data_IF_426179669347
#
_entry.id   IF_426179669347
#
_cell.length_a   1.000
_cell.length_b   1.000
_cell.length_c   1.000
_cell.angle_alpha   90.00
_cell.angle_beta   90.00
_cell.angle_gamma   90.00
#
_symmetry.space_group_name_H-M   'P 1'
#
loop_
_entity.id
_entity.type
_entity.pdbx_description
1 polymer ?
#
# COMPACT_ATOMS: atom_id res chain seq x y z
N UNK A 1 18.25 -17.26 7.87
CA UNK A 1 18.18 -16.55 8.88
C UNK A 1 19.53 -15.56 9.28
N UNK A 2 20.96 -16.38 9.15
CA UNK A 2 22.15 -14.98 9.20
C UNK A 2 22.16 -14.11 7.71
N UNK A 3 21.74 -14.55 6.60
CA UNK A 3 22.36 -13.59 5.65
C UNK A 3 21.34 -12.46 5.59
N UNK A 4 20.15 -12.33 6.56
CA UNK A 4 19.39 -10.93 6.46
C UNK A 4 20.01 -10.22 7.44
N UNK A 5 20.56 -10.80 8.95
CA UNK A 5 21.60 -9.98 9.99
C UNK A 5 22.68 -9.28 9.46
N UNK A 6 23.20 -10.05 8.38
CA UNK A 6 24.58 -9.30 7.75
C UNK A 6 24.30 -8.11 6.84
N UNK A 7 22.82 -8.64 6.20
CA UNK A 7 22.14 -7.25 5.29
C UNK A 7 21.99 -6.22 5.79
N UNK A 8 21.61 -6.23 6.98
CA UNK A 8 21.02 -5.36 7.85
C UNK A 8 22.79 -4.37 8.82
N UNK A 9 23.26 -5.09 8.78
CA UNK A 9 24.82 -4.97 9.79
C UNK A 9 25.23 -3.91 8.66
N UNK A 10 25.87 -4.32 7.22
CA UNK A 10 26.72 -4.04 6.33
C UNK A 10 25.44 -2.48 5.77
N UNK A 11 24.42 -2.62 5.57
CA UNK A 11 23.61 -1.34 4.83
C UNK A 11 23.51 -0.16 6.53
N UNK A 12 23.74 -0.71 7.88
CA UNK A 12 24.10 0.51 8.79
C UNK A 12 25.37 1.08 9.02
N UNK A 13 26.39 -0.09 8.69
CA UNK A 13 28.06 0.26 8.66
C UNK A 13 28.47 1.24 7.45
N UNK A 14 28.02 0.86 5.69
CA UNK A 14 27.95 1.90 4.66
C UNK A 14 27.17 3.35 5.37
N UNK A 15 26.04 3.54 5.69
CA UNK A 15 25.56 4.56 6.30
C UNK A 15 26.93 5.08 7.03
N UNK A 16 27.33 4.82 8.46
CA UNK A 16 28.27 5.44 8.87
C UNK A 16 29.34 5.64 8.59
N UNK A 17 29.58 5.01 7.43
CA UNK A 17 30.86 5.39 6.40
C UNK A 17 30.86 6.11 5.54
N UNK A 18 29.78 6.88 5.24
CA UNK A 18 29.31 7.83 4.21
C UNK A 18 29.62 9.35 5.30
N UNK A 19 29.10 9.10 6.80
CA UNK A 19 29.05 10.12 7.32
C UNK A 19 30.77 11.18 7.55
N UNK A 20 31.78 9.81 7.88
CA UNK A 20 33.08 10.72 7.83
C UNK A 20 33.75 10.93 6.48
N UNK A 21 33.63 10.80 5.28
CA UNK A 21 33.83 11.46 4.02
C UNK A 21 33.10 12.71 3.93
N UNK A 22 32.12 13.07 4.59
CA UNK A 22 31.28 14.91 4.09
C UNK A 22 31.77 15.72 4.92
N UNK A 23 32.89 15.43 6.37
CA UNK A 23 33.61 16.57 6.52
C UNK A 23 34.58 17.10 6.03
N UNK A 24 35.19 16.61 4.95
CA UNK A 24 36.70 17.76 4.50
C UNK A 24 36.29 17.67 2.92
N UNK A 25 35.81 19.32 2.83
CA UNK A 25 35.71 20.24 2.11
C UNK A 25 35.41 21.33 1.95
N UNK A 26 36.01 22.22 2.31
CA UNK A 26 36.40 23.91 2.06
C UNK A 26 34.98 24.50 1.60
N UNK A 27 34.23 25.29 2.19
CA UNK A 27 33.89 26.97 2.55
C UNK A 27 32.67 26.86 1.04
N UNK A 28 31.90 26.95 1.40
CA UNK A 28 30.44 27.82 0.60
C UNK A 28 29.32 27.83 1.90
N UNK A 29 28.84 28.62 2.36
CA UNK A 29 27.55 28.72 2.95
C UNK A 29 26.42 27.38 2.57
N UNK A 30 26.92 26.09 2.74
CA UNK A 30 25.63 25.46 2.58
C UNK A 30 24.53 25.65 3.40
N UNK A 31 23.18 25.55 3.75
CA UNK A 31 22.21 25.59 4.63
C UNK A 31 22.61 23.83 5.05
N UNK A 32 22.44 23.69 6.08
CA UNK A 32 22.59 22.26 6.69
C UNK A 32 21.17 21.89 6.09
N UNK A 33 21.12 21.24 5.03
CA UNK A 33 19.67 20.66 4.85
C UNK A 33 19.52 19.37 5.19
N UNK A 34 18.18 19.16 6.29
CA UNK A 34 18.21 17.89 7.01
C UNK A 34 19.23 16.68 6.10
N UNK A 35 19.82 15.69 7.26
CA UNK A 35 20.75 14.86 6.77
C UNK A 35 20.55 13.72 6.14
N UNK A 36 19.02 13.33 6.52
CA UNK A 36 18.56 12.75 5.89
C UNK A 36 17.99 12.43 4.44
N UNK A 37 18.04 13.84 3.41
CA UNK A 37 18.05 14.12 2.31
C UNK A 37 19.00 14.56 1.69
N UNK A 38 19.44 13.96 0.28
CA UNK A 38 19.82 14.15 -0.70
C UNK A 38 19.46 14.59 -1.78
N UNK A 39 19.54 15.37 -2.52
CA UNK A 39 19.38 16.50 -3.81
C UNK A 39 20.31 16.31 -4.96
N UNK A 40 20.31 15.75 -6.17
CA UNK A 40 21.10 15.73 -7.08
C UNK A 40 20.08 16.26 -8.63
N UNK A 41 20.31 17.27 -8.76
CA UNK A 41 19.18 17.04 -10.47
C UNK A 41 18.00 17.01 -10.18
N UNK A 42 17.70 15.77 -10.80
CA UNK A 42 16.62 15.35 -10.95
C UNK A 42 16.04 14.66 -9.71
N UNK A 43 17.23 13.78 -9.34
CA UNK A 43 17.34 12.90 -8.40
C UNK A 43 17.15 13.27 -6.81
N UNK A 44 16.24 12.59 -6.64
CA UNK A 44 15.95 13.21 -4.27
C UNK A 44 16.23 11.79 -3.75
N UNK A 45 16.41 12.05 -3.02
CA UNK A 45 16.81 10.61 -2.08
C UNK A 45 15.91 10.89 -0.48
N UNK A 46 15.33 10.20 0.16
CA UNK A 46 15.25 10.48 1.59
C UNK A 46 15.15 8.89 1.96
N UNK A 47 15.41 9.24 3.68
CA UNK A 47 15.67 7.73 4.58
C UNK A 47 14.91 8.37 5.59
N UNK A 48 13.73 7.67 6.34
CA UNK A 48 13.26 7.99 7.55
C UNK A 48 13.02 6.44 8.40
N UNK A 49 13.01 6.70 9.62
CA UNK A 49 13.07 5.56 10.78
C UNK A 49 11.62 5.15 10.50
N UNK A 50 11.14 4.29 11.10
CA UNK A 50 9.66 3.85 11.19
C UNK A 50 9.67 2.81 12.09
N UNK A 51 8.47 2.83 13.03
CA UNK A 51 8.68 2.26 13.87
C UNK A 51 6.98 1.77 14.36
N UNK A 52 6.34 0.45 14.78
CA UNK A 52 4.92 0.57 14.97
C UNK A 52 4.94 -0.37 16.20
N UNK A 53 3.92 -1.04 16.91
CA UNK A 53 3.29 -1.67 17.71
C UNK A 53 2.48 -2.42 17.67
N UNK A 54 2.53 -4.18 17.08
CA UNK A 54 1.35 -4.69 16.90
C UNK A 54 1.24 -5.99 18.20
N UNK A 55 0.18 -6.16 18.70
CA UNK A 55 0.57 -7.16 19.46
C UNK A 55 0.46 -8.49 19.27
N UNK A 56 0.91 -9.14 17.93
CA UNK A 56 0.93 -10.57 17.87
C UNK A 56 2.44 -9.83 17.40
N UNK A 57 3.12 -9.05 16.51
CA UNK A 57 4.63 -9.05 16.32
C UNK A 57 5.50 -8.18 17.43
N UNK A 58 4.93 -7.93 18.33
CA UNK A 58 5.70 -6.75 19.35
C UNK A 58 5.98 -5.49 18.83
N UNK A 59 7.41 -4.74 19.02
CA UNK A 59 7.94 -3.36 18.47
C UNK A 59 8.33 -3.83 17.21
N UNK A 60 8.10 -3.26 16.18
CA UNK A 60 8.75 -3.30 15.16
C UNK A 60 9.64 -2.28 15.08
N UNK A 61 10.66 -2.38 14.61
CA UNK A 61 11.63 -1.36 13.86
C UNK A 61 12.03 -1.62 12.33
N UNK A 62 12.51 -0.19 11.72
CA UNK A 62 12.96 -0.29 10.29
C UNK A 62 12.99 0.82 9.62
N UNK A 63 13.33 0.60 8.32
CA UNK A 63 13.52 2.16 7.57
C UNK A 63 12.92 2.32 6.47
N UNK A 64 12.16 3.70 5.79
CA UNK A 64 11.67 3.97 4.83
C UNK A 64 12.81 4.65 3.49
N UNK A 65 13.32 4.37 2.99
CA UNK A 65 14.04 4.73 1.78
C UNK A 65 13.44 5.47 0.67
N UNK A 66 13.00 6.49 0.16
CA UNK A 66 12.58 6.56 -0.77
C UNK A 66 13.60 7.45 -1.54
N UNK A 67 13.40 7.09 -3.33
CA UNK A 67 13.89 7.66 -4.60
C UNK A 67 12.62 8.14 -4.90
N UNK A 68 12.89 9.48 -5.39
CA UNK A 68 12.38 10.26 -6.42
C UNK A 68 13.37 10.71 -7.48
N UNK A 69 12.24 10.53 -9.08
CA UNK A 69 13.04 11.11 -10.41
C UNK A 69 11.90 12.22 -11.04
N UNK A 70 12.60 13.49 -10.66
CA UNK A 70 11.63 14.21 -11.16
C UNK A 70 11.00 13.97 -12.67
N UNK A 71 10.01 14.42 -13.84
CA UNK A 71 10.05 14.36 -14.68
C UNK A 71 10.81 15.43 -15.61
N UNK A 72 11.24 15.00 -16.91
CA UNK A 72 11.93 15.80 -17.94
C UNK A 72 11.36 17.00 -18.17
N UNK A 73 10.53 17.12 -18.22
CA UNK A 73 9.70 18.36 -18.27
C UNK A 73 9.09 18.63 -16.88
N UNK A 74 8.57 20.07 -16.61
CA UNK A 74 8.78 20.66 -15.23
C UNK A 74 7.03 19.86 -15.24
N UNK A 75 6.35 19.84 -16.43
CA UNK A 75 4.99 19.89 -15.97
C UNK A 75 4.86 19.43 -17.68
N UNK A 76 3.76 18.73 -17.89
CA UNK A 76 3.29 18.37 -19.49
C UNK A 76 2.20 19.37 -20.20
N UNK A 77 2.09 19.06 -21.13
CA UNK A 77 1.41 20.03 -22.07
C UNK A 77 -0.22 20.16 -21.32
N UNK A 78 -0.20 19.32 -20.35
CA UNK A 78 -1.74 19.24 -19.85
C UNK A 78 -1.74 19.60 -18.61
N UNK A 79 -0.36 20.11 -18.00
CA UNK A 79 -0.46 20.67 -16.62
C UNK A 79 -0.07 19.71 -15.62
N UNK A 80 0.27 18.36 -15.96
CA UNK A 80 0.01 17.25 -15.03
C UNK A 80 1.75 16.59 -14.54
N UNK A 81 2.19 16.77 -13.13
CA UNK A 81 3.34 16.08 -12.45
C UNK A 81 3.10 14.63 -12.06
N UNK A 82 3.93 13.81 -13.14
CA UNK A 82 4.34 12.89 -13.15
C UNK A 82 5.95 12.31 -12.36
N UNK A 83 6.24 12.47 -10.92
CA UNK A 83 7.50 12.04 -10.23
C UNK A 83 7.30 10.06 -11.08
N UNK A 84 8.80 9.78 -11.54
CA UNK A 84 8.78 8.55 -10.93
C UNK A 84 9.48 8.05 -9.40
N UNK A 85 9.47 7.43 -9.14
CA UNK A 85 9.81 6.91 -7.41
C UNK A 85 9.66 5.30 -6.98
N UNK A 86 10.76 5.66 -6.45
CA UNK A 86 11.24 3.65 -5.53
C UNK A 86 11.09 4.08 -4.50
N UNK A 87 10.38 3.63 -3.46
CA UNK A 87 10.28 3.07 -2.37
C UNK A 87 10.62 1.72 -1.97
N UNK A 88 11.05 1.81 -0.18
CA UNK A 88 11.32 0.60 0.11
C UNK A 88 10.87 0.65 1.47
N UNK A 89 10.21 -0.34 2.71
CA UNK A 89 9.64 -0.73 3.50
C UNK A 89 10.35 -1.71 4.08
N UNK A 90 11.47 -1.53 5.00
CA UNK A 90 12.15 -2.40 5.63
C UNK A 90 11.63 -2.65 7.31
N UNK A 91 10.97 -3.66 7.76
CA UNK A 91 10.82 -3.96 8.70
C UNK A 91 10.67 -4.95 9.66
N UNK A 92 11.47 -5.02 10.72
CA UNK A 92 12.33 -6.01 11.64
C UNK A 92 11.43 -6.08 12.97
N UNK A 93 10.68 -7.42 13.81
CA UNK A 93 10.74 -6.70 14.71
C UNK A 93 11.20 -8.01 16.13
N UNK A 94 11.08 -7.53 17.51
CA UNK A 94 11.60 -8.19 18.85
C UNK A 94 11.19 -9.87 18.60
N UNK A 95 10.57 -9.72 17.97
CA UNK A 95 9.50 -11.45 17.90
C UNK A 95 10.49 -12.11 16.35
N UNK A 96 10.96 -11.77 15.82
CA UNK A 96 11.52 -11.97 14.75
C UNK A 96 11.00 -12.22 13.57
N UNK A 97 9.76 -11.39 13.44
CA UNK A 97 8.91 -11.00 11.82
C UNK A 97 10.21 -10.23 11.24
N UNK A 98 9.72 -10.60 10.03
CA UNK A 98 10.37 -9.55 8.84
C UNK A 98 9.03 -9.16 7.69
N UNK A 99 9.08 -7.99 7.33
CA UNK A 99 8.20 -7.44 6.35
C UNK A 99 9.19 -6.66 5.52
N UNK A 100 9.77 -7.22 4.05
CA UNK A 100 9.98 -6.53 3.34
C UNK A 100 9.40 -6.29 2.34
N UNK A 101 9.46 -4.95 1.97
CA UNK A 101 8.22 -4.24 0.80
C UNK A 101 9.11 -3.28 -0.02
N UNK A 102 9.61 -3.33 -1.31
CA UNK A 102 9.91 -2.60 -2.43
C UNK A 102 8.74 -2.35 -3.43
N UNK A 103 8.35 -1.10 -3.26
CA UNK A 103 8.06 -0.86 -4.69
C UNK A 103 8.36 0.61 -5.40
N UNK A 104 8.15 0.76 -6.92
CA UNK A 104 8.10 1.73 -7.95
C UNK A 104 7.37 2.17 -8.72
N UNK A 105 7.00 2.92 -9.49
CA UNK A 105 6.30 3.62 -10.09
C UNK A 105 6.73 4.53 -11.58
N UNK A 106 7.00 4.50 -12.37
CA UNK A 106 8.17 4.62 -13.22
C UNK A 106 7.10 5.43 -14.84
N UNK A 107 7.74 6.67 -15.23
CA UNK A 107 6.82 7.21 -15.80
C UNK A 107 7.91 7.73 -17.10
N UNK A 108 8.02 7.37 -18.16
CA UNK A 108 8.48 7.81 -19.17
C UNK A 108 8.12 8.59 -19.94
N UNK A 109 9.24 9.22 -20.60
CA UNK A 109 8.86 10.63 -22.06
C UNK A 109 8.35 9.86 -23.20
N UNK A 110 8.26 8.55 -23.39
CA UNK A 110 7.64 7.76 -23.92
C UNK A 110 6.29 7.46 -24.17
N UNK A 111 5.69 8.23 -23.13
CA UNK A 111 4.15 7.84 -22.36
C UNK A 111 4.17 5.96 -21.89
N UNK A 112 5.20 5.24 -21.67
CA UNK A 112 4.83 4.52 -21.23
C UNK A 112 4.79 4.74 -19.44
N UNK A 113 3.90 3.63 -19.08
CA UNK A 113 3.96 4.01 -17.15
C UNK A 113 4.43 1.96 -16.87
N UNK A 114 5.19 2.12 -15.68
CA UNK A 114 4.76 0.54 -15.22
C UNK A 114 5.56 0.84 -14.00
N UNK A 115 4.95 -0.12 -13.36
CA UNK A 115 4.74 -0.25 -11.78
C UNK A 115 5.03 -2.12 -11.37
N UNK A 116 5.66 -1.66 -10.27
CA UNK A 116 6.75 -3.11 -9.66
C UNK A 116 6.86 -3.00 -8.42
N UNK A 117 6.15 -4.29 -7.59
CA UNK A 117 6.47 -4.08 -6.42
C UNK A 117 6.89 -5.73 -6.33
N UNK A 118 7.91 -5.81 -5.30
CA UNK A 118 7.75 -7.44 -4.64
C UNK A 118 7.77 -6.88 -2.89
N UNK A 119 7.87 -8.20 -2.38
CA UNK A 119 7.13 -8.19 -0.84
C UNK A 119 7.53 -9.65 -0.49
N UNK A 120 8.34 -9.43 0.72
CA UNK A 120 8.30 -10.46 1.47
C UNK A 120 7.45 -10.39 2.80
N UNK A 121 6.90 -11.53 3.10
CA UNK A 121 6.37 -11.15 4.63
C UNK A 121 6.83 -12.64 5.67
N UNK A 122 7.21 -12.90 6.93
CA UNK A 122 7.35 -13.38 7.67
C UNK A 122 6.92 -13.29 8.65
N UNK A 123 5.28 -13.34 9.47
CA UNK A 123 5.08 -12.88 10.47
C UNK A 123 3.41 -13.66 10.93
N UNK A 124 3.10 -13.57 12.04
CA UNK A 124 2.12 -14.11 12.65
C UNK A 124 0.69 -13.14 11.77
N UNK A 125 0.04 -13.53 11.63
CA UNK A 125 -1.32 -13.67 11.21
C UNK A 125 -2.75 -14.06 11.73
N UNK A 126 -3.61 -13.49 11.92
CA UNK A 126 -5.24 -14.64 11.87
C UNK A 126 -6.13 -15.06 11.07
N UNK A 127 -6.45 -15.86 11.12
CA UNK A 127 -7.93 -15.72 10.18
C UNK A 127 -9.44 -16.07 11.11
N UNK A 128 -9.98 -15.52 10.62
CA UNK A 128 -11.44 -15.26 11.64
C UNK A 128 -12.44 -15.83 10.85
N UNK A 129 -12.41 -16.51 9.88
CA UNK A 129 -13.64 -17.17 9.06
C UNK A 129 -13.59 -15.99 7.88
N UNK A 130 -14.51 -16.53 6.77
CA UNK A 130 -14.89 -15.53 5.39
C UNK A 130 -16.34 -15.36 5.51
N UNK A 131 -16.28 -13.98 5.30
CA UNK A 131 -18.01 -13.58 6.08
C UNK A 131 -18.14 -12.16 6.84
N UNK A 132 -19.28 -11.82 6.73
CA UNK A 132 -19.13 -10.83 8.23
C UNK A 132 -19.83 -11.22 9.57
N UNK A 133 -20.25 -12.78 9.70
CA UNK A 133 -20.51 -13.34 10.83
C UNK A 133 -19.19 -13.94 11.75
N UNK A 134 -18.28 -13.73 11.58
CA UNK A 134 -16.97 -14.08 11.73
C UNK A 134 -16.09 -13.58 13.40
N UNK A 135 -17.09 -12.18 13.81
CA UNK A 135 -16.10 -11.30 15.14
C UNK A 135 -16.57 -12.07 16.21
N UNK A 136 -17.72 -13.19 16.07
CA UNK A 136 -17.70 -14.00 17.28
C UNK A 136 -17.26 -14.82 17.92
N UNK A 137 -16.03 -15.13 16.90
CA UNK A 137 -14.87 -17.09 16.20
C UNK A 137 -13.60 -16.55 17.50
N UNK A 138 -12.96 -17.10 17.91
CA UNK A 138 -11.64 -17.39 18.15
C UNK A 138 -11.32 -17.26 16.87
N UNK A 139 -9.94 -16.65 16.70
CA UNK A 139 -9.53 -16.95 15.56
C UNK A 139 -8.32 -17.68 14.85
N UNK A 140 -8.11 -18.28 14.27
CA UNK A 140 -6.98 -19.20 14.08
C UNK A 140 -5.64 -18.29 13.66
N UNK A 141 -4.99 -18.58 14.93
CA UNK A 141 -3.53 -17.92 15.02
C UNK A 141 -2.57 -18.79 13.94
N UNK A 142 -1.88 -18.46 13.18
CA UNK A 142 -1.00 -19.36 12.02
C UNK A 142 0.44 -17.75 11.63
N UNK A 143 1.34 -18.87 11.25
CA UNK A 143 2.85 -18.66 10.93
C UNK A 143 2.28 -18.00 9.17
N UNK A 144 2.06 -16.75 9.01
CA UNK A 144 2.17 -16.49 7.58
C UNK A 144 3.35 -16.24 7.05
N UNK A 145 4.16 -16.76 5.74
CA UNK A 145 5.16 -16.70 5.04
C UNK A 145 4.70 -16.56 3.65
N UNK A 146 5.05 -15.51 2.95
CA UNK A 146 4.76 -14.85 1.63
C UNK A 146 5.97 -14.29 1.07
N UNK A 147 6.41 -14.78 -0.24
CA UNK A 147 7.12 -13.61 -1.64
C UNK A 147 5.88 -13.17 -2.47
N UNK A 148 5.58 -12.01 -2.73
CA UNK A 148 4.26 -11.94 -3.96
C UNK A 148 5.52 -11.05 -4.64
N UNK A 149 4.73 -10.89 -5.93
CA UNK A 149 5.16 -9.63 -6.43
C UNK A 149 4.50 -9.25 -7.49
N UNK A 150 4.24 -8.22 -8.67
CA UNK A 150 3.80 -7.46 -9.36
C UNK A 150 4.16 -6.70 -10.49
N UNK A 151 3.74 -6.77 -12.03
CA UNK A 151 4.04 -5.76 -12.35
C UNK A 151 3.44 -5.34 -13.20
N UNK A 152 3.28 -4.00 -13.86
CA UNK A 152 1.99 -3.25 -14.39
C UNK A 152 2.87 -2.71 -15.62
N UNK A 153 2.36 -2.78 -16.61
CA UNK A 153 2.96 -1.90 -17.67
C UNK A 153 1.50 -1.52 -18.72
N UNK A 154 1.76 -0.11 -19.03
CA UNK A 154 0.87 1.02 -19.25
C UNK A 154 1.18 1.58 -20.58
N UNK A 155 0.63 1.82 -21.26
CA UNK A 155 0.91 2.80 -22.58
C UNK A 155 0.05 3.95 -22.52
N UNK A 156 0.69 5.50 -22.30
CA UNK A 156 -0.74 6.35 -22.58
C UNK A 156 -0.98 6.46 -23.54
N UNK A 157 -2.26 6.79 -23.99
CA UNK A 157 -2.90 7.66 -25.12
C UNK A 157 -3.68 8.32 -24.72
N UNK A 158 -3.25 9.72 -25.51
CA UNK A 158 -3.71 11.38 -25.00
C UNK A 158 -3.44 11.98 -23.83
N UNK A 159 -2.28 11.14 -23.59
CA UNK A 159 -1.94 11.75 -22.27
C UNK A 159 -2.50 11.20 -20.61
N UNK A 160 -3.71 10.95 -21.12
CA UNK A 160 -4.53 10.83 -19.80
C UNK A 160 -4.90 9.29 -19.15
N UNK A 161 -5.32 8.69 -20.62
CA UNK A 161 -5.55 7.66 -20.99
C UNK A 161 -4.63 6.13 -21.24
N UNK A 162 -4.40 5.24 -20.08
CA UNK A 162 -3.75 4.12 -20.02
C UNK A 162 -4.07 3.01 -19.93
N UNK A 163 -3.57 2.19 -21.21
CA UNK A 163 -4.12 0.55 -21.46
C UNK A 163 -3.09 -0.04 -21.20
N UNK A 164 -2.67 -0.91 -20.58
CA UNK A 164 -2.02 -2.33 -20.17
C UNK A 164 -2.19 -3.70 -19.44
N UNK A 165 -1.41 -3.65 -19.30
CA UNK A 165 -1.87 -5.51 -18.06
C UNK A 165 -1.12 -5.66 -16.84
N UNK A 166 -1.38 -6.24 -16.35
CA UNK A 166 -0.81 -6.66 -14.76
C UNK A 166 -0.20 -8.27 -14.45
N UNK A 167 0.60 -8.11 -13.69
CA UNK A 167 1.15 -9.66 -13.68
C UNK A 167 1.07 -9.41 -12.37
N UNK A 168 1.21 -10.75 -11.82
CA UNK A 168 0.63 -10.92 -10.03
C UNK A 168 1.62 -12.21 -9.57
N UNK A 169 2.34 -12.61 -9.22
CA UNK A 169 3.01 -13.82 -8.49
C UNK A 169 2.83 -13.42 -6.76
N UNK A 170 2.43 -14.88 -6.57
CA UNK A 170 2.73 -14.96 -5.03
C UNK A 170 2.67 -16.49 -4.78
N UNK A 171 3.79 -16.81 -3.71
CA UNK A 171 4.07 -17.88 -3.37
C UNK A 171 3.98 -17.55 -1.45
N UNK A 172 2.82 -18.88 -1.08
CA UNK A 172 2.18 -18.40 -0.51
C UNK A 172 2.33 -19.59 1.27
N UNK A 173 3.21 -19.54 2.15
CA UNK A 173 3.34 -20.84 2.91
C UNK A 173 2.40 -20.44 4.23
N UNK A 174 2.15 -21.43 4.82
CA UNK A 174 0.76 -21.09 5.94
C UNK A 174 1.46 -22.56 6.83
N UNK A 175 2.05 -21.99 8.26
CA UNK A 175 2.46 -23.38 9.32
C UNK A 175 1.97 -22.87 10.50
N UNK A 176 2.32 -23.69 11.29
CA UNK A 176 2.29 -23.28 12.82
C UNK A 176 0.48 -22.92 12.96
N UNK A 177 -0.51 -23.83 12.82
CA UNK A 177 -1.94 -23.34 12.47
C UNK A 177 -2.65 -23.64 14.06
N UNK A 178 -3.14 -22.98 14.27
CA UNK A 178 -3.94 -22.97 15.76
C UNK A 178 -5.03 -23.24 15.31
N UNK A 179 -5.70 -24.92 15.04
CA UNK A 179 -6.75 -25.01 14.51
C UNK A 179 -8.67 -25.08 15.17
N UNK A 180 -9.00 -23.32 15.13
CA UNK A 180 -10.52 -23.27 15.50
C UNK A 180 -10.93 -22.99 13.93
N UNK A 181 -10.67 -22.28 13.28
CA UNK A 181 -11.58 -21.79 12.54
C UNK A 181 -10.86 -22.05 10.74
N UNK A 182 -10.04 -22.05 11.12
CA UNK A 182 -8.80 -22.55 9.76
C UNK A 182 -8.30 -23.97 9.50
N UNK A 183 -9.29 -24.71 8.84
CA UNK A 183 -9.26 -26.11 8.45
C UNK A 183 -8.90 -26.72 7.15
N UNK A 184 -8.82 -27.78 7.09
CA UNK A 184 -8.38 -28.21 5.32
C UNK A 184 -9.38 -28.22 4.44
N UNK A 185 -10.93 -27.63 5.09
CA UNK A 185 -11.65 -27.44 3.91
C UNK A 185 -11.61 -26.34 3.24
N UNK A 186 -10.69 -25.00 4.19
CA UNK A 186 -11.00 -23.65 3.55
C UNK A 186 -10.03 -23.92 1.89
N UNK A 187 -10.01 -22.94 1.39
CA UNK A 187 -9.60 -23.07 0.13
C UNK A 187 -8.24 -22.31 0.30
N UNK A 188 -6.94 -22.87 -0.36
CA UNK A 188 -5.77 -22.54 -0.13
C UNK A 188 -5.07 -22.86 1.75
N UNK A 189 -5.64 -23.47 2.43
CA UNK A 189 -5.66 -24.18 3.34
C UNK A 189 -3.97 -24.21 3.76
N UNK A 190 -3.29 -25.13 2.60
CA UNK A 190 -2.18 -25.63 2.78
C UNK A 190 -0.99 -24.52 2.17
N UNK A 191 -1.46 -23.34 1.70
CA UNK A 191 -1.06 -22.32 1.17
C UNK A 191 -0.70 -22.85 -0.46
N UNK A 192 0.23 -22.23 -1.39
CA UNK A 192 0.40 -22.52 -2.70
C UNK A 192 0.93 -21.48 -3.63
N UNK A 193 1.27 -21.43 -5.05
CA UNK A 193 1.84 -20.41 -5.91
C UNK A 193 0.36 -20.05 -6.87
N UNK A 194 0.42 -18.78 -6.82
CA UNK A 194 -0.62 -18.13 -7.89
C UNK A 194 -0.24 -17.18 -8.60
N UNK A 195 -0.44 -17.75 -9.98
CA UNK A 195 0.06 -16.62 -10.93
C UNK A 195 -0.62 -15.91 -11.70
N UNK A 196 -0.80 -14.62 -11.86
CA UNK A 196 -2.07 -13.82 -12.44
C UNK A 196 -1.56 -12.99 -13.52
N UNK A 197 -2.39 -12.52 -14.57
CA UNK A 197 -2.47 -11.61 -15.44
C UNK A 197 -3.71 -11.18 -16.00
N UNK A 198 -3.87 -10.17 -16.57
CA UNK A 198 -4.82 -9.67 -17.29
C UNK A 198 -4.89 -8.03 -17.69
N UNK A 199 -5.38 -7.59 -18.25
CA UNK A 199 -5.74 -6.06 -18.80
C UNK A 199 -6.18 -5.28 -17.42
N UNK A 200 -5.58 -4.14 -17.64
CA UNK A 200 -5.52 -2.98 -17.04
C UNK A 200 -6.12 -1.57 -17.71
N UNK A 201 -6.77 -0.86 -17.84
CA UNK A 201 -6.89 0.46 -18.03
C UNK A 201 -7.04 1.79 -16.84
N UNK A 202 -6.29 3.06 -17.03
CA UNK A 202 -5.96 3.60 -15.91
C UNK A 202 -6.69 5.24 -16.90
N UNK A 203 -7.77 6.02 -16.52
CA UNK A 203 -7.97 7.71 -16.32
C UNK A 203 -7.05 8.00 -15.60
N UNK A 204 -6.13 9.27 -16.28
CA UNK A 204 -5.20 9.74 -14.77
C UNK A 204 -5.56 11.40 -15.26
N UNK A 205 -5.76 12.13 -14.68
CA UNK A 205 -6.02 13.67 -15.06
C UNK A 205 -6.04 14.46 -13.21
N UNK A 206 -4.92 13.24 -12.49
CA UNK A 206 -4.77 14.14 -11.09
C UNK A 206 -3.10 15.16 -11.56
N UNK A 207 -3.65 16.41 -11.14
CA UNK A 207 -2.25 17.60 -10.77
C UNK A 207 -1.12 16.69 -10.86
N UNK A 208 -1.15 16.00 -9.50
CA UNK A 208 0.24 15.52 -8.90
C UNK A 208 -0.04 13.73 -8.49
N UNK A 209 1.07 13.03 -8.61
CA UNK A 209 0.44 11.41 -8.51
C UNK A 209 1.06 10.84 -7.48
N UNK A 210 1.62 11.64 -6.36
CA UNK A 210 1.68 11.22 -4.79
C UNK A 210 1.04 12.35 -3.76
N UNK A 211 0.34 13.53 -4.31
CA UNK A 211 -0.18 14.30 -3.28
C UNK A 211 -1.15 14.93 -4.60
N UNK A 212 -2.19 14.58 -5.00
CA UNK A 212 -3.01 15.31 -5.60
C UNK A 212 -4.07 16.27 -5.16
N UNK A 213 -4.26 17.02 -5.74
CA UNK A 213 -5.11 18.27 -4.77
C UNK A 213 -6.30 18.46 -5.85
N UNK A 214 -6.27 17.94 -7.37
CA UNK A 214 -7.53 17.89 -7.78
C UNK A 214 -7.01 16.72 -8.91
N UNK A 215 -8.25 16.90 -10.19
CA UNK A 215 -8.48 15.99 -10.71
C UNK A 215 -8.79 14.56 -10.46
N UNK A 216 -9.09 13.25 -11.42
CA UNK A 216 -9.67 12.46 -11.16
C UNK A 216 -8.77 10.85 -11.45
N UNK A 217 -8.51 9.92 -10.81
CA UNK A 217 -8.01 8.88 -11.03
C UNK A 217 -9.55 7.82 -11.73
N UNK A 218 -9.32 6.92 -12.44
CA UNK A 218 -10.53 5.68 -12.53
C UNK A 218 -9.34 4.80 -13.19
N UNK A 219 -9.62 3.42 -12.28
CA UNK A 219 -8.63 2.23 -12.40
C UNK A 219 -9.28 1.28 -12.49
N UNK A 220 -9.19 0.25 -13.87
CA UNK A 220 -10.20 -0.62 -14.06
C UNK A 220 -9.27 -1.89 -14.53
N UNK A 221 -9.21 -3.03 -14.04
CA UNK A 221 -8.42 -4.53 -13.80
C UNK A 221 -9.26 -5.73 -14.18
N UNK A 222 -9.05 -6.63 -14.75
CA UNK A 222 -9.29 -8.28 -14.43
C UNK A 222 -8.32 -9.00 -14.71
N UNK A 223 -7.86 -9.99 -13.63
CA UNK A 223 -6.58 -10.46 -13.56
C UNK A 223 -7.03 -12.06 -13.35
N UNK A 224 -7.08 -12.88 -14.45
CA UNK A 224 -7.14 -14.23 -14.46
C UNK A 224 -5.69 -14.81 -13.54
N UNK A 225 -6.21 -15.70 -13.00
CA UNK A 225 -4.99 -16.62 -11.50
C UNK A 225 -5.72 -18.02 -11.73
N UNK A 226 -4.20 -18.80 -11.72
CA UNK A 226 -4.68 -20.02 -11.51
C UNK A 226 -3.56 -20.49 -10.40
N UNK A 227 -3.12 -21.47 -10.09
CA UNK A 227 -2.88 -22.12 -8.69
C UNK A 227 -2.03 -22.96 -9.52
N UNK A 228 -0.74 -22.61 -9.32
CA UNK A 228 0.76 -23.42 -9.73
C UNK A 228 0.50 -25.27 -9.28
N UNK A 229 0.58 -25.26 -8.40
CA UNK A 229 0.44 -26.64 -7.12
C UNK A 229 -0.93 -27.54 -7.18
N UNK A 230 -2.11 -26.81 -7.98
CA UNK A 230 -3.52 -27.63 -7.96
C UNK A 230 -4.00 -27.56 -9.01
N UNK A 231 -4.27 -28.59 -10.03
CA UNK A 231 -4.46 -28.69 -11.35
C UNK A 231 -5.99 -28.08 -11.24
N UNK A 232 -5.73 -27.37 -12.43
CA UNK A 232 -7.52 -27.02 -12.43
C UNK A 232 -8.38 -26.11 -11.78
N UNK A 233 -7.16 -25.59 -10.20
CA UNK A 233 -7.79 -24.46 -10.06
C UNK A 233 -7.85 -23.14 -10.34
N UNK A 234 -8.31 -22.58 -10.50
CA UNK A 234 -8.89 -20.78 -11.34
C UNK A 234 -9.87 -20.01 -11.02
N UNK A 235 -8.88 -18.70 -10.34
CA UNK A 235 -10.06 -17.61 -10.36
C UNK A 235 -9.60 -16.03 -11.23
N UNK A 236 -10.94 -15.46 -11.27
CA UNK A 236 -10.63 -14.46 -12.08
C UNK A 236 -11.44 -13.19 -10.73
N UNK A 237 -10.38 -12.04 -11.08
CA UNK A 237 -10.15 -11.13 -10.09
C UNK A 237 -10.26 -9.72 -10.57
N UNK A 238 -11.69 -9.04 -10.53
CA UNK A 238 -12.26 -7.77 -10.83
C UNK A 238 -12.28 -6.43 -10.30
N UNK A 239 -11.23 -5.27 -10.63
CA UNK A 239 -11.45 -4.23 -9.44
C UNK A 239 -11.66 -3.10 -10.36
N UNK A 240 -12.26 -2.28 -9.83
CA UNK A 240 -12.57 -0.71 -9.93
C UNK A 240 -12.47 0.21 -8.89
N UNK A 241 -11.12 1.13 -8.92
CA UNK A 241 -11.21 2.42 -8.49
C UNK A 241 -11.18 3.50 -9.12
N UNK A 242 -12.11 4.15 -7.98
CA UNK A 242 -12.57 5.50 -8.83
C UNK A 242 -11.90 6.74 -7.05
N UNK A 243 -11.05 7.62 -7.87
CA UNK A 243 -10.35 8.78 -7.23
C UNK A 243 -10.91 9.81 -7.42
N UNK A 244 -11.44 11.45 -6.71
CA UNK A 244 -11.48 12.45 -7.02
C UNK A 244 -10.96 13.08 -6.20
N UNK A 245 -10.10 14.78 -6.76
CA UNK A 245 -9.73 15.19 -5.52
C UNK A 245 -10.49 16.81 -6.02
N UNK A 246 -10.79 17.45 -4.61
CA UNK A 246 -10.92 18.91 -5.32
C UNK A 246 -10.62 19.63 -4.19
N UNK A 247 -9.63 21.39 -5.16
CA UNK A 247 -9.64 21.98 -3.98
C UNK A 247 -10.59 23.15 -3.41
N UNK A 248 -11.17 22.92 -1.98
CA UNK A 248 -12.14 24.04 -1.51
C UNK A 248 -11.70 25.06 -1.52
N UNK A 249 -10.69 25.88 -0.56
CA UNK A 249 -10.01 27.08 -0.49
C UNK A 249 -8.46 26.67 -0.68
N UNK A 250 -8.28 27.92 -0.22
CA UNK A 250 -6.65 28.04 -0.68
C UNK A 250 -5.29 26.80 0.09
N UNK A 251 -5.64 26.14 1.00
CA UNK A 251 -5.19 24.53 1.72
C UNK A 251 -6.19 23.28 1.94
N UNK A 252 -7.49 23.60 1.55
CA UNK A 252 -7.95 22.39 2.09
C UNK A 252 -8.65 21.60 0.79
N UNK A 253 -8.00 20.62 0.86
CA UNK A 253 -8.29 19.52 -0.15
C UNK A 253 -9.39 18.56 0.48
N UNK A 254 -10.07 18.26 -0.44
CA UNK A 254 -11.08 16.73 -0.09
C UNK A 254 -10.24 15.83 -1.26
N UNK A 255 -9.86 14.74 -0.88
CA UNK A 255 -9.73 13.38 -1.69
C UNK A 255 -11.09 12.31 -1.19
N UNK A 256 -11.41 12.09 -2.44
CA UNK A 256 -12.62 10.91 -2.55
C UNK A 256 -12.02 9.78 -3.25
N UNK A 257 -12.13 8.95 -2.19
CA UNK A 257 -12.16 7.32 -3.00
C UNK A 257 -13.43 6.17 -2.96
N UNK A 258 -14.07 5.37 -4.36
CA UNK A 258 -14.98 4.67 -3.98
C UNK A 258 -14.15 3.58 -4.98
N UNK A 259 -14.27 2.60 -4.38
CA UNK A 259 -13.17 1.08 -4.77
C UNK A 259 -14.50 0.00 -4.41
N UNK A 260 -14.68 -0.90 -5.20
CA UNK A 260 -15.71 -2.30 -5.87
C UNK A 260 -14.84 -3.55 -6.54
N UNK A 261 -14.72 -4.54 -5.71
CA UNK A 261 -13.97 -5.82 -6.20
C UNK A 261 -14.68 -6.61 -5.98
N UNK A 262 -14.24 -7.74 -7.20
CA UNK A 262 -14.99 -9.82 -6.89
C UNK A 262 -14.08 -10.10 -7.38
N UNK A 263 -14.43 -11.63 -6.76
CA UNK A 263 -13.04 -12.69 -6.91
C UNK A 263 -14.10 -13.90 -7.42
N UNK A 264 -14.07 -14.48 -8.68
CA UNK A 264 -15.14 -15.90 -9.17
C UNK A 264 -13.75 -17.03 -8.98
N UNK A 265 -14.44 -18.35 -8.53
CA UNK A 265 -13.95 -19.41 -8.95
C UNK A 265 -12.96 -19.61 -7.89
N UNK A 266 -11.96 -20.45 -7.72
CA UNK A 266 -11.47 -21.38 -6.72
C UNK A 266 -10.93 -20.33 -5.74
N UNK A 267 -10.83 -19.51 -5.62
CA UNK A 267 -10.41 -18.38 -4.52
C UNK A 267 -9.77 -18.84 -3.37
N UNK A 268 -8.18 -18.69 -3.13
CA UNK A 268 -8.06 -18.78 -1.64
C UNK A 268 -7.81 -17.99 -0.73
N UNK A 269 -8.11 -18.00 0.14
CA UNK A 269 -8.62 -17.64 1.53
C UNK A 269 -7.84 -16.30 1.55
N UNK A 270 -6.17 -16.75 1.40
CA UNK A 270 -5.22 -15.25 1.20
C UNK A 270 -5.36 -14.40 0.40
N UNK A 271 -6.07 -14.80 -1.00
CA UNK A 271 -6.74 -13.73 -2.33
C UNK A 271 -7.86 -13.43 -1.86
N UNK A 272 -8.96 -13.63 -0.87
CA UNK A 272 -10.08 -13.11 -0.68
C UNK A 272 -10.04 -11.84 -0.94
N UNK A 273 -11.13 -10.71 -0.91
CA UNK A 273 -10.76 -9.26 -1.18
C UNK A 273 -11.19 -8.84 0.26
N UNK A 274 -10.81 -8.04 1.04
CA UNK A 274 -10.95 -7.06 2.00
C UNK A 274 -11.08 -5.75 2.38
N UNK A 275 -11.23 -5.42 3.63
CA UNK A 275 -11.74 -4.15 4.20
C UNK A 275 -10.44 -4.13 4.93
N UNK A 276 -9.88 -2.73 5.23
CA UNK A 276 -8.79 -2.48 6.40
C UNK A 276 -7.40 -2.24 6.06
N UNK A 277 -6.77 -2.38 7.30
CA UNK A 277 -5.31 -1.50 6.79
C UNK A 277 -4.84 -0.59 6.82
N UNK A 278 -4.14 -0.45 6.53
CA UNK A 278 -3.60 0.78 6.54
C UNK A 278 -3.28 2.05 4.88
N UNK A 279 -4.15 0.96 3.87
CA UNK A 279 -4.81 2.21 2.85
C UNK A 279 -6.12 1.92 2.63
N UNK A 280 -6.97 1.20 3.55
CA UNK A 280 -8.33 0.96 2.98
C UNK A 280 -9.08 0.91 4.51
N UNK A 281 -10.34 1.85 4.67
CA UNK A 281 -10.26 1.95 5.99
C UNK A 281 -10.39 1.37 6.87
N UNK A 282 -9.27 2.95 7.30
CA UNK A 282 -8.14 2.34 8.27
C UNK A 282 -8.80 2.62 9.85
N UNK A 283 -8.82 1.42 10.55
CA UNK A 283 -9.32 1.76 11.95
C UNK A 283 -9.97 0.26 12.31
N UNK A 284 -9.88 -0.59 11.29
CA UNK A 284 -9.83 -1.81 10.81
C UNK A 284 -8.14 -2.01 10.63
N UNK A 285 -7.93 -2.64 11.67
CA UNK A 285 -6.75 -2.91 11.71
C UNK A 285 -5.88 -4.15 11.31
N UNK A 286 -6.74 -5.27 11.39
CA UNK A 286 -6.05 -6.55 10.74
C UNK A 286 -7.33 -6.83 9.39
N UNK A 287 -6.69 -7.00 8.47
CA UNK A 287 -7.11 -6.97 7.06
C UNK A 287 -8.10 -8.25 6.74
N UNK A 288 -7.57 -9.39 7.95
CA UNK A 288 -8.31 -10.95 7.44
C UNK A 288 -9.51 -11.07 8.59
N UNK A 289 -9.56 -10.00 9.21
CA UNK A 289 -10.77 -9.94 9.98
C UNK A 289 -12.04 -9.60 9.37
N UNK A 290 -12.07 -9.20 8.03
CA UNK A 290 -13.00 -8.99 7.03
C UNK A 290 -12.97 -9.45 5.58
N UNK A 291 -12.61 -10.53 5.33
CA UNK A 291 -12.62 -11.14 4.16
C UNK A 291 -14.25 -11.76 3.33
N UNK A 292 -14.29 -12.00 1.79
CA UNK A 292 -15.14 -12.42 1.47
C UNK A 292 -14.52 -12.39 -0.32
N UNK A 293 -15.72 -12.83 -1.09
CA UNK A 293 -15.41 -12.65 -2.74
C UNK A 293 -15.29 -11.44 -3.03
N UNK A 294 -16.28 -10.57 -2.73
CA UNK A 294 -16.41 -9.53 -2.86
C UNK A 294 -16.34 -7.94 -1.89
N UNK A 295 -16.11 -7.33 -2.31
CA UNK A 295 -15.85 -6.28 -1.83
C UNK A 295 -15.97 -4.58 -2.01
N UNK A 296 -16.71 -3.68 -1.52
CA UNK A 296 -17.04 -2.25 -1.73
C UNK A 296 -16.44 -1.66 -0.49
N UNK A 297 -16.01 -0.49 -1.08
CA UNK A 297 -15.89 0.70 0.33
C UNK A 297 -15.99 2.14 -0.74
N UNK A 298 -16.46 3.10 0.29
CA UNK A 298 -16.00 4.49 -0.31
C UNK A 298 -14.99 5.14 0.83
N UNK A 299 -13.96 6.14 0.87
CA UNK A 299 -13.58 6.41 1.78
C UNK A 299 -13.36 7.93 1.27
N UNK A 300 -13.22 9.06 2.31
CA UNK A 300 -12.93 10.80 1.88
C UNK A 300 -11.78 11.37 2.82
N UNK A 301 -10.97 11.80 2.61
CA UNK A 301 -10.27 12.75 3.69
C UNK A 301 -9.90 14.14 3.07
N UNK A 302 -10.26 14.90 4.30
CA UNK A 302 -10.06 16.19 4.22
C UNK A 302 -8.31 17.05 4.78
N UNK A 303 -7.58 17.30 3.59
CA UNK A 303 -6.16 17.41 3.63
C UNK A 303 -6.14 18.86 3.81
N UNK A 304 -5.00 19.11 4.63
CA UNK A 304 -5.15 21.14 5.33
C UNK A 304 -3.57 21.09 5.20
N UNK A 305 -2.92 21.76 4.97
CA UNK A 305 -1.42 22.07 4.98
C UNK A 305 -1.38 23.29 6.09
N UNK A 306 -1.10 23.11 7.39
CA UNK A 306 -0.90 24.26 8.56
C UNK A 306 0.38 25.19 8.32
N UNK A 307 1.63 24.59 8.27
CA UNK A 307 2.66 25.11 8.56
C UNK A 307 3.96 24.16 7.44
N UNK A 308 4.49 25.38 6.60
CA UNK A 308 5.92 24.47 5.87
C UNK A 308 5.67 23.22 5.44
N UNK A 309 6.09 21.95 5.83
CA UNK A 309 6.33 21.08 5.37
C UNK A 309 5.06 20.46 6.23
N UNK A 310 4.42 20.56 7.19
CA UNK A 310 3.15 20.05 8.49
C UNK A 310 1.55 20.19 7.54
N UNK A 311 1.24 19.30 7.47
CA UNK A 311 -0.25 19.22 7.25
C UNK A 311 -0.34 18.42 8.52
N UNK A 312 -2.13 18.51 8.46
CA UNK A 312 -3.28 17.74 8.88
C UNK A 312 -4.13 17.04 8.43
N UNK A 313 -4.66 16.17 8.69
CA UNK A 313 -5.77 15.26 7.88
C UNK A 313 -7.19 14.81 8.68
N UNK A 314 -8.10 14.82 8.24
CA UNK A 314 -9.37 14.28 9.48
C UNK A 314 -9.72 13.17 7.90
N UNK A 315 -10.47 11.93 8.33
CA UNK A 315 -10.61 11.48 6.98
C UNK A 315 -11.99 9.89 7.64
N UNK A 316 -13.21 9.49 6.79
CA UNK A 316 -13.86 8.69 6.95
C UNK A 316 -14.06 7.88 5.94
N UNK A 317 -14.74 6.56 6.19
CA UNK A 317 -15.08 5.68 5.19
C UNK A 317 -16.28 4.99 5.36
N UNK A 318 -16.88 4.55 4.70
CA UNK A 318 -17.95 3.31 4.85
C UNK A 318 -17.57 1.95 3.90
N UNK A 319 -17.89 0.66 4.28
CA UNK A 319 -17.78 -0.26 3.23
C UNK A 319 -18.47 -2.00 4.26
N UNK A 320 -17.92 -2.79 2.74
CA UNK A 320 -18.89 -4.10 3.20
C UNK A 320 -17.72 -5.09 2.59
N UNK A 321 -18.17 -6.49 2.90
CA UNK A 321 -17.65 -7.47 2.08
C UNK A 321 -18.89 -8.25 2.41
N UNK A 322 -19.02 -9.12 1.22
CA UNK A 322 -20.30 -9.88 0.85
C UNK A 322 -20.02 -11.24 -0.22
N UNK A 323 -20.80 -12.23 0.05
CA UNK A 323 -20.57 -13.15 -1.01
C UNK A 323 -21.48 -13.58 -2.08
N UNK A 324 -22.51 -12.89 -1.86
CA UNK A 324 -23.56 -12.63 -3.25
C UNK A 324 -23.93 -11.21 -3.58
N UNK A 325 -24.37 -10.82 -4.57
CA UNK A 325 -25.16 -9.27 -4.69
C UNK A 325 -26.17 -9.55 -4.86
N UNK A 326 -26.61 -9.26 -3.33
CA UNK A 326 -28.29 -9.44 -2.73
C UNK A 326 -28.06 -8.42 -1.87
N UNK A 327 -29.16 -8.31 -0.82
CA UNK A 327 -28.88 -7.31 0.19
C UNK A 327 -27.96 -7.70 1.74
N UNK A 328 -27.05 -8.69 1.00
CA UNK A 328 -25.48 -8.93 1.97
C UNK A 328 -24.93 -7.88 1.67
N UNK A 329 -24.74 -7.16 0.87
CA UNK A 329 -24.00 -6.25 -0.22
C UNK A 329 -23.75 -4.57 0.77
N UNK A 330 -25.45 -4.29 1.48
CA UNK A 330 -25.81 -3.04 2.82
C UNK A 330 -26.23 -3.70 4.08
N UNK A 331 -25.89 -5.05 4.48
CA UNK A 331 -26.39 -5.46 5.72
C UNK A 331 -25.43 -5.64 6.90
N UNK A 332 -24.58 -5.42 6.39
CA UNK A 332 -23.03 -5.27 7.46
C UNK A 332 -22.24 -4.26 7.72
N UNK A 333 -22.59 -2.90 7.43
CA UNK A 333 -21.49 -1.79 6.73
C UNK A 333 -20.84 -1.41 8.25
N UNK A 334 -19.48 -1.49 7.54
CA UNK A 334 -18.37 -1.61 8.42
C UNK A 334 -18.02 0.15 8.52
N UNK A 335 -17.89 1.27 9.40
CA UNK A 335 -17.68 2.57 9.39
C UNK A 335 -16.20 3.05 9.92
N UNK A 336 -15.99 3.54 9.66
CA UNK A 336 -14.48 3.97 10.52
C UNK A 336 -14.02 5.53 10.06
N UNK A 337 -13.40 6.02 11.17
CA UNK A 337 -13.00 7.24 10.92
C UNK A 337 -11.59 8.20 11.84
N UNK A 338 -10.83 8.86 11.46
CA UNK A 338 -9.71 9.23 12.20
C UNK A 338 -9.43 10.45 11.29
N UNK A 339 -7.96 10.78 12.05
CA UNK A 339 -7.41 11.88 11.81
C UNK A 339 -5.85 11.80 11.52
N UNK A 340 -4.98 12.58 11.24
CA UNK A 340 -3.21 12.63 11.33
C UNK A 340 -2.52 13.86 10.76
N UNK A 341 -1.11 13.71 10.88
CA UNK A 341 -0.46 14.25 10.52
C UNK A 341 0.21 13.74 9.24
N UNK A 342 0.69 15.02 8.72
CA UNK A 342 1.58 14.79 7.33
C UNK A 342 3.01 15.36 7.45
N UNK A 343 4.03 15.16 7.45
CA UNK A 343 5.19 15.30 7.33
C UNK A 343 5.69 15.46 6.01
N UNK A 344 6.21 16.74 5.05
CA UNK A 344 6.47 16.47 3.51
C UNK A 344 7.74 16.22 3.36
N UNK A 345 8.62 14.92 3.21
CA UNK A 345 9.55 14.12 3.26
C UNK A 345 10.45 14.88 1.61
N UNK A 346 9.73 14.82 0.65
CA UNK A 346 10.44 15.29 -0.38
C UNK A 346 9.48 16.14 -0.86
N UNK A 347 9.69 18.06 -0.78
CA UNK A 347 8.84 18.71 -1.13
C UNK A 347 8.70 19.21 -2.36
N UNK A 348 9.51 18.74 -3.45
CA UNK A 348 9.81 18.80 -4.92
C UNK A 348 8.38 17.73 -5.54
N UNK A 349 8.17 16.87 -5.03
CA UNK A 349 7.40 15.68 -5.56
C UNK A 349 6.34 15.39 -4.49
N UNK A 350 6.27 16.54 -3.47
CA UNK A 350 4.93 16.32 -2.44
C UNK A 350 4.36 14.93 -1.99
N UNK A 351 6.20 14.15 -1.51
CA UNK A 351 5.93 12.87 -1.00
C UNK A 351 5.74 13.14 0.43
N UNK A 352 4.78 12.75 1.43
CA UNK A 352 4.39 13.06 2.57
C UNK A 352 5.03 11.79 3.69
N UNK A 353 5.48 11.87 4.45
CA UNK A 353 5.36 10.53 5.55
C UNK A 353 4.14 10.79 6.02
N UNK A 354 3.44 10.01 6.50
CA UNK A 354 1.84 10.12 6.98
C UNK A 354 1.81 9.82 8.46
N UNK A 355 1.03 9.69 9.55
CA UNK A 355 0.53 9.54 10.97
C UNK A 355 -0.76 9.52 10.75
N UNK A 356 -1.20 8.24 10.76
CA UNK A 356 -3.09 7.89 10.92
C UNK A 356 -3.37 7.04 12.26
N UNK A 357 -4.38 7.96 12.94
CA UNK A 357 -5.12 7.25 13.96
C UNK A 357 -6.76 7.18 13.60
N UNK A 358 -6.67 5.66 14.04
CA UNK A 358 -7.95 5.67 13.43
C UNK A 358 -8.83 4.76 14.21
N UNK A 359 -10.32 4.79 14.49
CA UNK A 359 -11.52 3.84 14.64
C UNK A 359 -12.05 3.63 13.52
N UNK A 360 -12.08 2.08 14.27
CA UNK A 360 -12.91 1.62 13.61
C UNK A 360 -14.08 0.55 14.52
N UNK A 361 -14.92 -0.18 13.28
CA UNK A 361 -16.34 -0.99 14.11
C UNK A 361 -15.63 -1.95 15.48
N UNK A 362 -16.66 -1.95 16.45
CA UNK A 362 -16.12 -3.23 17.62
C UNK A 362 -15.38 -3.09 18.44
N UNK A 363 -14.72 -1.62 18.77
CA UNK A 363 -13.46 -0.76 19.21
C UNK A 363 -12.26 -0.90 18.27
N UNK A 364 -12.20 -1.25 17.53
CA UNK A 364 -10.60 -1.58 16.63
C UNK A 364 -10.36 -0.17 16.75
N UNK A 365 -8.92 0.33 16.56
CA UNK A 365 -8.25 1.04 16.77
C UNK A 365 -7.05 0.96 16.26
N UNK A 366 -6.39 2.33 15.50
CA UNK A 366 -5.02 1.72 15.07
C UNK A 366 -4.07 2.79 14.83
N UNK A 367 -2.62 2.94 14.93
CA UNK A 367 -1.81 4.07 14.62
C UNK A 367 -1.17 3.31 13.41
N UNK A 368 -1.04 3.94 12.26
CA UNK A 368 -0.22 3.85 10.64
C UNK A 368 0.92 5.34 10.91
N UNK A 369 1.93 4.52 10.80
CA UNK A 369 2.84 5.09 10.44
C UNK A 369 3.59 4.61 8.52
N UNK A 370 3.72 5.40 7.98
CA UNK A 370 3.66 5.04 6.53
C UNK A 370 3.94 6.04 5.51
N UNK A 371 4.32 6.25 4.44
CA UNK A 371 5.00 6.93 2.84
C UNK A 371 3.64 7.21 1.89
N UNK A 372 3.33 8.38 1.40
CA UNK A 372 2.53 8.77 0.71
C UNK A 372 1.42 8.76 0.92
N UNK A 373 0.29 9.30 0.42
CA UNK A 373 -1.34 9.11 0.99
C UNK A 373 -1.59 7.58 1.30
N UNK A 374 -2.91 7.50 1.48
CA UNK A 374 -3.67 6.54 1.15
C UNK A 374 -4.16 6.06 -0.18
N UNK A 375 -4.80 7.25 -0.55
CA UNK A 375 -5.34 6.80 -1.77
C UNK A 375 -5.33 8.53 -2.85
#
# INVERSE_FOLDING_TARGET
MRFCRYLFLILCLSISAYYTQAQDSSSTKKTIKNPLEYTNGRLQFAVYPVSSVDPASGIELGMMPVFSIAPKAKIDSMGFYRSSSLAAHLTYSTKNWANVRCEGQFYTSKGLNYGVFVQYLHAPDYFYGIGNDTINTSPSKFLNQYVKGGFELSKSIKTIHFIGFKLELQHQTITEIEKTVLNSSIEGYNGGTVLGIGPLYKFDTRDNVNYPTKGTLIQASAVFSFLTNEKNKKFTTYSFDYRKYFTFFKSLNLAFQAMIASSEGDVPFYKLQSIGGKYNLRGITNKNKYIDKNVWYTQAEFRKNVYKRVGVVAFGGIGNIYSTWDNDMISHLKAVYGFGARFQVIPRDKINLRFDYAFGPNGDSGFYATIREAF
#
